data_IF_095722335055
#
_entry.id   IF_095722335055
#
_cell.length_a   1.000
_cell.length_b   1.000
_cell.length_c   1.000
_cell.angle_alpha   90.00
_cell.angle_beta   90.00
_cell.angle_gamma   90.00
#
_symmetry.space_group_name_H-M   'P 1'
#
loop_
_entity.id
_entity.type
_entity.pdbx_description
1 polymer ?
#
# COMPACT_ATOMS: atom_id res chain seq x y z
N UNK A 1 -20.26 3.70 23.35
CA UNK A 1 -20.40 2.98 21.90
C UNK A 1 -21.62 4.09 21.29
N UNK A 2 -21.70 4.40 20.41
CA UNK A 2 -23.11 5.15 19.90
C UNK A 2 -23.99 4.30 19.17
N UNK A 3 -25.03 4.84 19.26
CA UNK A 3 -26.26 3.91 18.67
C UNK A 3 -26.06 3.80 17.15
N UNK A 4 -26.42 2.54 16.97
CA UNK A 4 -26.05 2.11 15.36
C UNK A 4 -27.00 3.13 14.33
N UNK A 5 -27.77 3.42 15.19
CA UNK A 5 -29.38 4.08 14.55
C UNK A 5 -29.06 5.58 13.88
N UNK A 6 -28.26 6.41 14.99
CA UNK A 6 -27.54 7.48 14.90
C UNK A 6 -26.92 7.73 13.93
N UNK A 7 -25.90 6.40 14.03
CA UNK A 7 -24.44 6.94 13.31
C UNK A 7 -24.62 6.24 11.71
N UNK A 8 -26.08 5.88 11.60
CA UNK A 8 -26.58 5.36 10.07
C UNK A 8 -27.50 6.77 10.00
N UNK A 9 -28.37 7.67 10.34
CA UNK A 9 -28.87 8.76 10.28
C UNK A 9 -27.79 9.90 9.49
N UNK A 10 -26.33 10.14 10.21
CA UNK A 10 -25.39 10.70 10.70
C UNK A 10 -24.78 10.37 8.73
N UNK A 11 -24.15 9.51 8.79
CA UNK A 11 -24.00 8.66 7.38
C UNK A 11 -24.71 8.86 6.11
N UNK A 12 -26.11 9.08 6.83
CA UNK A 12 -26.99 9.27 5.24
C UNK A 12 -27.29 10.75 4.75
N UNK A 13 -27.58 11.49 6.25
CA UNK A 13 -27.22 12.93 6.27
C UNK A 13 -25.74 13.41 5.27
N UNK A 14 -24.65 13.03 5.53
CA UNK A 14 -23.36 13.03 4.62
C UNK A 14 -23.78 12.83 3.38
N UNK A 15 -23.63 11.71 3.01
CA UNK A 15 -23.88 11.17 1.40
C UNK A 15 -25.14 11.51 0.76
N UNK A 16 -26.36 12.25 1.35
CA UNK A 16 -27.69 12.58 0.62
C UNK A 16 -28.07 11.43 -0.04
N UNK A 17 -27.94 9.81 0.42
CA UNK A 17 -28.57 9.31 0.33
C UNK A 17 -29.71 8.58 0.79
N UNK A 18 -30.71 8.52 0.04
CA UNK A 18 -32.16 7.63 0.57
C UNK A 18 -31.73 6.14 0.90
N UNK A 19 -31.14 5.93 2.39
CA UNK A 19 -31.10 4.32 2.86
C UNK A 19 -32.30 3.31 1.94
N UNK A 20 -32.20 2.81 1.15
CA UNK A 20 -32.85 1.27 0.77
C UNK A 20 -33.38 0.48 1.98
N UNK A 21 -32.40 0.13 2.90
CA UNK A 21 -32.30 -0.37 3.92
C UNK A 21 -31.57 -0.26 5.16
N UNK A 22 -32.23 0.85 5.84
CA UNK A 22 -31.19 1.69 6.98
C UNK A 22 -30.80 0.42 8.09
N UNK A 23 -31.77 -0.82 8.32
CA UNK A 23 -31.25 -1.84 9.44
C UNK A 23 -29.70 -2.52 8.43
N UNK A 24 -29.67 -2.78 7.19
CA UNK A 24 -28.66 -3.10 6.31
C UNK A 24 -27.49 -1.76 6.96
N UNK A 25 -27.28 -0.89 6.43
CA UNK A 25 -26.13 0.26 6.58
C UNK A 25 -25.77 0.60 8.14
N UNK A 26 -27.06 0.35 9.20
CA UNK A 26 -26.83 0.28 10.44
C UNK A 26 -26.01 -0.98 10.78
N UNK A 27 -26.04 -1.95 10.76
CA UNK A 27 -25.12 -3.04 10.90
C UNK A 27 -23.99 -3.50 10.02
N UNK A 28 -24.02 -3.17 8.89
CA UNK A 28 -22.82 -2.87 8.51
C UNK A 28 -21.80 -1.50 9.15
N UNK A 29 -21.88 -0.40 9.53
CA UNK A 29 -21.43 0.24 10.43
C UNK A 29 -21.15 0.24 11.07
N UNK A 30 -21.92 -0.18 12.44
CA UNK A 30 -21.65 -1.01 13.90
C UNK A 30 -20.24 -2.39 13.59
N UNK A 31 -20.63 -3.03 12.52
CA UNK A 31 -19.38 -3.87 11.85
C UNK A 31 -17.83 -3.23 11.79
N UNK A 32 -18.34 -2.98 10.84
CA UNK A 32 -16.88 -2.00 10.66
C UNK A 32 -16.50 -0.75 11.33
N UNK A 33 -16.82 -0.12 12.69
CA UNK A 33 -16.37 0.58 13.57
C UNK A 33 -16.22 -0.58 14.77
N UNK A 34 -16.51 -1.68 15.17
CA UNK A 34 -15.93 -3.04 16.06
C UNK A 34 -14.84 -3.45 15.28
N UNK A 35 -14.61 -3.73 14.22
CA UNK A 35 -13.66 -4.41 13.52
C UNK A 35 -12.61 -3.50 13.48
N UNK A 36 -12.92 -1.79 13.28
CA UNK A 36 -11.47 -1.01 13.13
C UNK A 36 -10.96 -0.99 14.92
N UNK A 37 -12.10 -0.88 15.67
CA UNK A 37 -11.54 -0.93 17.12
C UNK A 37 -10.68 -1.89 17.74
N UNK A 38 -11.19 -3.32 17.20
CA UNK A 38 -10.14 -4.50 17.36
C UNK A 38 -8.76 -4.56 16.84
N UNK A 39 -9.08 -3.49 15.55
CA UNK A 39 -7.64 -3.66 14.67
C UNK A 39 -6.69 -2.55 15.49
N UNK A 40 -7.54 -1.31 16.31
CA UNK A 40 -6.29 -0.47 16.83
C UNK A 40 -6.75 -0.29 18.41
N UNK A 41 -6.57 -0.75 19.52
CA UNK A 41 -7.52 -0.91 20.53
C UNK A 41 -7.13 0.33 21.65
N UNK A 42 -5.81 0.69 20.94
CA UNK A 42 -5.02 1.85 21.88
C UNK A 42 -5.16 2.69 21.11
N UNK A 43 -5.96 2.82 20.20
CA UNK A 43 -6.36 4.62 19.01
C UNK A 43 -7.92 4.98 19.42
N UNK A 44 -7.80 6.55 19.62
CA UNK A 44 -9.06 6.62 19.78
C UNK A 44 -9.39 7.79 19.42
N UNK A 45 -10.68 7.24 18.56
CA UNK A 45 -11.36 8.02 17.70
C UNK A 45 -12.90 7.88 18.18
N UNK A 46 -13.76 9.07 17.96
CA UNK A 46 -14.88 8.78 18.58
C UNK A 46 -15.94 8.19 16.95
N UNK A 47 -16.70 7.63 17.20
CA UNK A 47 -17.40 6.59 16.29
C UNK A 47 -18.32 7.92 15.20
N UNK A 48 -18.79 8.65 15.63
CA UNK A 48 -19.19 9.64 14.14
C UNK A 48 -18.45 10.52 13.63
N UNK A 49 -17.00 10.75 14.45
CA UNK A 49 -15.94 11.26 13.14
C UNK A 49 -15.63 10.39 12.16
N UNK A 50 -15.48 8.72 12.42
CA UNK A 50 -14.89 7.49 11.39
C UNK A 50 -15.95 7.57 10.55
N UNK A 51 -17.51 7.14 11.04
CA UNK A 51 -18.16 7.37 10.12
C UNK A 51 -18.57 8.33 9.11
N UNK A 52 -18.70 9.87 9.48
CA UNK A 52 -18.25 10.98 8.66
C UNK A 52 -17.08 10.54 7.48
N UNK A 53 -16.49 10.48 8.21
CA UNK A 53 -14.36 10.07 7.25
C UNK A 53 -15.21 8.45 6.31
N UNK A 54 -15.95 7.52 6.55
CA UNK A 54 -16.76 6.78 5.63
C UNK A 54 -17.48 7.11 4.58
N UNK A 55 -18.44 8.16 5.37
CA UNK A 55 -19.43 8.09 4.65
C UNK A 55 -18.62 9.20 3.19
N UNK A 56 -17.25 10.16 3.28
CA UNK A 56 -16.99 10.72 2.31
C UNK A 56 -16.07 9.93 1.65
N UNK A 57 -16.56 8.48 1.39
CA UNK A 57 -16.24 7.49 0.47
C UNK A 57 -16.92 7.01 -0.16
N UNK A 58 -17.89 7.18 -0.14
CA UNK A 58 -19.17 6.48 -0.68
C UNK A 58 -19.73 7.97 -1.54
N UNK A 59 -20.27 7.34 -2.91
CA UNK A 59 -20.74 8.64 -4.16
C UNK A 59 -22.36 8.16 -3.71
N UNK A 60 -22.87 9.64 -4.18
CA UNK A 60 -25.05 9.58 -3.95
C UNK A 60 -25.00 8.37 -4.89
N UNK A 61 -24.36 7.95 -5.46
CA UNK A 61 -25.13 6.68 -6.82
C UNK A 61 -24.83 5.74 -6.34
N UNK A 62 -23.70 5.60 -4.93
CA UNK A 62 -23.27 3.72 -4.75
C UNK A 62 -24.05 3.24 -4.22
N UNK A 63 -24.37 1.90 -4.02
CA UNK A 63 -24.85 1.14 -3.16
C UNK A 63 -23.72 1.62 -1.93
N UNK A 64 -23.99 2.26 -0.77
CA UNK A 64 -23.16 2.09 0.88
C UNK A 64 -22.65 0.73 1.03
N UNK A 65 -23.63 -0.09 1.59
CA UNK A 65 -23.44 -1.25 2.06
C UNK A 65 -22.55 -1.97 1.28
N UNK A 66 -22.22 -2.19 -0.10
CA UNK A 66 -21.71 -3.24 -1.22
C UNK A 66 -19.94 -1.92 -1.11
N UNK A 67 -20.34 -0.45 -0.79
CA UNK A 67 -18.87 0.01 -0.78
C UNK A 67 -17.90 -0.07 0.48
N UNK A 68 -18.61 -0.14 1.95
CA UNK A 68 -18.87 -0.26 2.96
C UNK A 68 -17.88 -1.38 3.03
N UNK A 69 -18.25 -2.53 2.37
CA UNK A 69 -17.69 -3.82 2.51
C UNK A 69 -16.43 -4.40 2.10
N UNK A 70 -15.90 -3.52 0.89
CA UNK A 70 -14.90 -3.19 0.05
C UNK A 70 -13.34 -2.39 0.50
N UNK A 71 -14.57 -1.51 1.62
CA UNK A 71 -13.41 -0.70 2.38
C UNK A 71 -12.38 -1.61 3.38
N UNK A 72 -11.22 -1.25 3.18
CA UNK A 72 -10.18 -1.55 5.00
C UNK A 72 -10.52 -0.62 5.61
N UNK A 73 -11.34 -0.84 6.47
CA UNK A 73 -11.89 -0.15 7.33
C UNK A 73 -11.33 -0.09 8.78
N UNK A 74 -9.95 -1.15 8.90
CA UNK A 74 -8.96 -0.90 9.98
C UNK A 74 -8.01 -0.23 9.72
N UNK A 75 -7.61 0.42 8.26
CA UNK A 75 -6.59 0.92 7.44
C UNK A 75 -7.15 2.73 7.45
N UNK A 76 -8.44 2.73 6.90
CA UNK A 76 -9.01 3.96 7.56
C UNK A 76 -9.18 5.01 8.39
N UNK A 77 -9.61 3.90 9.78
CA UNK A 77 -9.74 4.24 10.75
C UNK A 77 -8.06 4.78 11.12
N UNK A 78 -7.32 3.78 11.34
CA UNK A 78 -5.87 4.58 11.53
C UNK A 78 -5.69 6.01 11.11
N UNK A 79 -5.70 5.72 9.37
CA UNK A 79 -5.74 7.04 8.48
C UNK A 79 -6.28 8.40 9.33
N UNK A 80 -7.27 8.19 9.67
CA UNK A 80 -8.46 9.27 9.77
C UNK A 80 -7.97 9.66 11.31
N UNK A 81 -7.73 8.62 12.02
CA UNK A 81 -7.30 9.05 13.49
C UNK A 81 -5.87 9.62 13.24
N UNK A 82 -5.12 9.35 12.89
CA UNK A 82 -3.98 10.13 12.57
C UNK A 82 -3.78 11.31 11.98
N UNK A 83 -4.39 11.44 10.87
CA UNK A 83 -4.57 12.95 10.32
C UNK A 83 -5.27 14.13 11.07
N UNK A 84 -6.19 13.72 12.58
CA UNK A 84 -7.01 14.59 13.18
C UNK A 84 -5.92 14.71 14.96
N UNK A 85 -4.83 13.73 14.73
CA UNK A 85 -3.72 14.17 15.72
C UNK A 85 -4.74 13.46 16.81
N UNK A 86 -5.53 12.22 16.78
CA UNK A 86 -6.11 11.25 17.70
C UNK A 86 -5.24 10.55 18.67
N UNK A 87 -5.32 10.45 20.24
CA UNK A 87 -4.91 9.76 21.23
C UNK A 87 -4.28 8.33 20.77
N UNK A 88 -2.99 8.57 20.58
CA UNK A 88 -2.28 7.06 19.95
C UNK A 88 -2.27 6.53 18.65
N UNK A 89 -3.12 7.54 17.81
CA UNK A 89 -2.87 7.07 16.48
C UNK A 89 -1.54 7.34 16.00
N UNK A 90 -0.69 8.24 16.20
CA UNK A 90 0.34 8.69 15.80
C UNK A 90 1.66 7.55 15.94
N UNK A 91 1.46 7.17 17.48
CA UNK A 91 2.56 6.49 17.74
C UNK A 91 1.94 4.99 16.87
N UNK A 92 0.49 4.40 16.73
CA UNK A 92 0.61 3.62 16.02
C UNK A 92 0.98 3.50 14.64
N UNK A 93 0.94 4.49 13.94
CA UNK A 93 1.20 4.99 12.76
C UNK A 93 2.90 4.96 12.72
N UNK A 94 3.43 5.63 13.42
CA UNK A 94 5.28 5.20 13.87
C UNK A 94 5.59 4.19 13.85
N UNK A 95 4.79 3.05 14.38
CA UNK A 95 5.59 1.57 14.85
C UNK A 95 5.38 0.65 13.51
N UNK A 96 3.99 0.88 12.96
CA UNK A 96 3.55 -0.21 11.82
C UNK A 96 4.08 0.31 10.53
N UNK A 97 4.35 1.42 10.34
CA UNK A 97 4.39 2.34 8.74
C UNK A 97 5.43 2.94 8.91
N UNK A 98 5.87 4.08 9.57
CA UNK A 98 6.76 5.12 9.35
C UNK A 98 8.33 4.27 9.79
N UNK A 99 8.28 3.13 10.55
CA UNK A 99 9.62 2.62 11.05
C UNK A 99 9.75 1.76 10.18
N UNK A 100 8.75 1.18 9.13
CA UNK A 100 9.40 0.80 7.99
C UNK A 100 10.07 1.32 6.35
N UNK A 101 9.95 2.53 6.37
CA UNK A 101 10.30 3.31 5.42
C UNK A 101 11.51 3.17 4.64
N UNK A 102 12.54 2.46 5.80
CA UNK A 102 13.64 2.18 5.46
C UNK A 102 13.58 0.98 4.36
N UNK A 103 12.98 0.36 4.73
CA UNK A 103 12.54 -1.12 3.62
C UNK A 103 11.77 -0.73 2.20
N UNK A 104 11.13 0.37 2.49
CA UNK A 104 10.14 0.59 1.44
C UNK A 104 11.43 1.64 0.39
N UNK A 105 12.33 2.51 0.67
CA UNK A 105 13.55 3.00 -0.20
C UNK A 105 14.90 2.33 -0.53
N UNK A 106 14.74 1.26 0.25
CA UNK A 106 15.83 0.04 0.30
C UNK A 106 16.70 0.07 -1.18
N UNK A 107 15.69 0.14 -2.56
CA UNK A 107 16.13 0.03 -3.57
C UNK A 107 16.64 1.17 -4.14
N UNK A 108 16.16 2.08 -3.79
CA UNK A 108 17.30 3.63 -3.94
C UNK A 108 17.88 4.26 -3.47
N UNK A 109 17.57 4.22 -2.09
CA UNK A 109 19.07 4.74 -1.24
C UNK A 109 18.65 3.65 0.30
N UNK A 110 19.28 3.10 1.01
CA UNK A 110 19.54 2.42 2.40
C UNK A 110 20.33 2.80 3.33
N UNK A 111 21.06 4.26 3.29
CA UNK A 111 21.92 4.67 3.86
C UNK A 111 21.24 5.66 4.90
N UNK A 112 21.38 5.49 6.12
CA UNK A 112 20.54 5.73 7.63
C UNK A 112 20.40 6.85 7.50
N UNK A 113 21.47 8.08 7.19
CA UNK A 113 21.06 9.28 6.93
C UNK A 113 19.90 9.79 6.40
N UNK A 114 19.84 9.34 4.95
CA UNK A 114 18.75 8.98 3.68
C UNK A 114 17.28 9.05 3.91
N UNK A 115 17.64 7.41 5.22
CA UNK A 115 16.36 6.98 5.40
C UNK A 115 15.59 7.62 6.45
N UNK A 116 16.50 8.63 7.29
CA UNK A 116 16.09 9.86 8.24
C UNK A 116 15.44 10.86 7.05
N UNK A 117 15.94 11.36 6.24
CA UNK A 117 15.70 12.89 5.57
C UNK A 117 14.44 12.16 4.85
N UNK A 118 13.96 11.12 4.59
CA UNK A 118 13.18 10.78 3.66
C UNK A 118 12.00 10.44 4.58
N UNK A 119 12.07 9.53 6.13
CA UNK A 119 11.11 9.56 6.74
C UNK A 119 10.50 10.69 7.53
N UNK A 120 11.54 11.93 8.09
CA UNK A 120 11.35 13.22 7.63
C UNK A 120 10.13 14.13 7.03
N UNK A 121 10.30 14.16 5.67
CA UNK A 121 9.84 14.65 4.75
C UNK A 121 8.40 13.57 4.61
N UNK A 122 8.43 12.51 4.54
CA UNK A 122 7.50 11.96 4.87
C UNK A 122 6.28 12.09 5.85
N UNK A 123 7.09 12.72 7.22
CA UNK A 123 5.79 13.07 7.88
C UNK A 123 5.70 14.35 7.40
N UNK A 124 5.86 15.35 7.20
CA UNK A 124 5.85 16.33 6.94
C UNK A 124 4.37 16.40 5.96
N UNK A 125 5.06 15.58 4.64
CA UNK A 125 4.05 15.31 3.65
C UNK A 125 2.57 14.59 4.13
N UNK A 126 2.80 13.84 4.91
CA UNK A 126 1.52 13.07 5.20
C UNK A 126 0.64 13.64 6.21
N UNK A 127 1.30 14.52 7.37
CA UNK A 127 0.04 14.77 8.44
C UNK A 127 0.26 16.54 8.23
N UNK A 128 1.08 17.07 7.34
CA UNK A 128 1.06 18.81 7.70
C UNK A 128 0.70 19.11 6.06
N UNK A 129 0.79 18.64 5.29
CA UNK A 129 0.85 18.82 3.88
C UNK A 129 1.54 20.59 3.53
N UNK A 130 1.43 20.95 2.27
CA UNK A 130 1.71 21.85 1.72
C UNK A 130 0.45 23.06 2.09
N UNK A 131 -0.70 22.90 1.77
CA UNK A 131 -2.02 24.10 2.14
C UNK A 131 -2.45 23.58 3.68
N UNK A 132 -1.77 22.91 4.38
CA UNK A 132 -2.10 22.66 6.13
C UNK A 132 -2.71 21.37 6.55
N UNK A 133 -3.30 20.83 5.10
CA UNK A 133 -4.57 19.40 4.92
C UNK A 133 -2.73 18.36 4.20
N UNK A 134 -2.50 17.97 5.48
CA UNK A 134 -2.00 16.56 5.40
C UNK A 134 -2.20 15.62 3.94
N UNK A 135 -1.54 14.61 3.61
CA UNK A 135 -1.69 13.53 2.27
C UNK A 135 -2.83 12.54 2.86
N UNK A 136 -2.56 12.61 4.27
CA UNK A 136 -3.27 10.78 5.10
C UNK A 136 -4.93 11.24 5.03
N UNK A 137 -5.30 12.14 5.10
CA UNK A 137 -6.84 12.98 5.02
C UNK A 137 -7.40 12.19 3.46
N UNK A 138 -6.18 12.14 2.10
CA UNK A 138 -6.66 11.65 0.95
C UNK A 138 -6.66 9.94 0.75
N UNK A 139 -5.76 9.49 1.65
CA UNK A 139 -6.40 8.18 2.05
C UNK A 139 -7.63 7.74 1.86
N UNK A 140 -7.84 7.00 0.01
CA UNK A 140 -9.68 6.07 0.19
C UNK A 140 -9.67 4.95 0.69
N UNK A 141 -8.79 4.19 1.73
CA UNK A 141 -9.55 3.32 1.93
C UNK A 141 -9.66 1.86 0.88
N UNK A 142 -9.02 2.02 -0.12
CA UNK A 142 -9.55 0.79 -1.36
C UNK A 142 -8.38 0.08 -0.97
N UNK A 143 -6.93 0.29 -1.29
CA UNK A 143 -6.00 0.02 -1.00
C UNK A 143 -5.59 -0.21 -0.12
N UNK A 144 -4.31 -1.61 0.64
CA UNK A 144 -3.52 -1.50 1.90
C UNK A 144 -3.03 0.05 2.57
N UNK A 145 -3.11 0.31 3.66
CA UNK A 145 -2.63 2.00 4.15
C UNK A 145 -0.94 1.37 3.84
N UNK A 146 -0.55 0.28 3.96
CA UNK A 146 0.79 0.40 4.32
C UNK A 146 1.51 0.51 2.69
N UNK A 147 0.74 0.14 1.42
CA UNK A 147 1.11 0.45 0.26
C UNK A 147 1.03 1.49 0.00
N UNK A 148 -0.06 2.33 -0.04
CA UNK A 148 -0.43 3.72 0.02
C UNK A 148 1.42 4.56 0.47
N UNK A 149 1.41 4.56 1.79
CA UNK A 149 2.06 4.88 2.51
C UNK A 149 3.70 4.94 1.72
N UNK A 150 3.88 3.47 1.34
CA UNK A 150 5.38 3.22 1.00
C UNK A 150 5.57 3.66 -0.92
N UNK A 151 4.09 3.90 -1.58
CA UNK A 151 4.26 4.35 -2.84
C UNK A 151 4.79 6.02 -2.34
N UNK A 152 3.87 6.53 -1.23
CA UNK A 152 3.98 8.33 -1.36
C UNK A 152 5.68 7.93 -0.48
N UNK A 153 6.17 6.92 0.22
CA UNK A 153 7.96 7.24 0.81
C UNK A 153 8.81 7.27 -0.65
N UNK A 154 8.34 6.28 -1.32
CA UNK A 154 9.17 5.71 -2.63
C UNK A 154 9.25 7.42 -3.45
N UNK A 155 8.17 8.31 -3.55
CA UNK A 155 8.25 9.05 -4.72
C UNK A 155 8.94 10.25 -3.55
N UNK A 156 8.97 10.33 -2.54
CA UNK A 156 9.53 11.01 -1.68
C UNK A 156 11.21 11.21 -1.72
N UNK A 157 11.32 10.24 -1.61
CA UNK A 157 13.11 9.61 -2.15
C UNK A 157 13.52 10.27 -3.15
N UNK A 158 12.27 9.64 -4.17
CA UNK A 158 12.71 10.50 -5.65
C UNK A 158 12.99 11.52 -5.67
N UNK A 159 12.38 12.58 -4.93
CA UNK A 159 11.81 13.87 -5.21
C UNK A 159 13.56 14.50 -4.53
N UNK A 160 13.52 13.99 -3.27
CA UNK A 160 14.84 14.05 -2.57
C UNK A 160 15.83 13.92 -2.71
N UNK A 161 16.30 12.94 -3.84
CA UNK A 161 17.52 12.66 -4.47
C UNK A 161 17.49 13.56 -5.94
N UNK A 162 16.61 13.65 -6.57
CA UNK A 162 16.58 14.64 -7.71
C UNK A 162 17.23 16.04 -6.81
N UNK A 163 16.28 16.64 -6.11
CA UNK A 163 16.50 18.20 -5.35
C UNK A 163 17.97 17.49 -5.03
N UNK A 164 18.98 17.09 -4.64
CA UNK A 164 20.36 16.99 -4.46
C UNK A 164 21.17 16.36 -5.58
N UNK A 165 20.82 17.08 -6.75
CA UNK A 165 21.53 17.07 -8.33
C UNK A 165 21.67 15.22 -8.66
N UNK A 166 21.26 14.42 -8.42
CA UNK A 166 21.27 12.83 -8.50
C UNK A 166 20.30 12.82 -9.90
N UNK A 167 20.46 12.36 -11.42
CA UNK A 167 19.80 12.17 -12.24
C UNK A 167 18.76 10.85 -11.61
N UNK A 168 17.72 10.74 -12.35
CA UNK A 168 16.96 10.05 -11.52
C UNK A 168 17.47 8.24 -12.45
N UNK A 169 17.57 7.46 -12.16
CA UNK A 169 17.43 6.14 -12.41
C UNK A 169 16.41 5.67 -13.63
N UNK A 170 17.04 4.82 -14.26
CA UNK A 170 15.43 4.21 -15.35
C UNK A 170 14.71 3.40 -14.16
N UNK A 171 14.94 2.82 -13.34
CA UNK A 171 14.19 2.57 -12.10
C UNK A 171 13.15 3.00 -11.31
N UNK A 172 13.77 4.63 -11.22
CA UNK A 172 12.98 5.79 -10.62
C UNK A 172 12.19 6.21 -11.69
N UNK A 173 12.40 6.49 -12.78
CA UNK A 173 11.56 7.07 -13.46
C UNK A 173 10.21 5.90 -13.47
N UNK A 174 10.15 4.95 -13.35
CA UNK A 174 9.15 3.95 -13.50
C UNK A 174 8.78 3.84 -12.19
N UNK A 175 8.90 3.99 -11.03
CA UNK A 175 8.29 4.19 -9.99
C UNK A 175 7.58 5.84 -9.64
N UNK A 176 8.45 6.72 -10.16
CA UNK A 176 7.81 8.22 -10.42
C UNK A 176 6.19 8.04 -10.64
N UNK A 177 6.12 7.51 -12.38
CA UNK A 177 5.08 6.92 -12.94
C UNK A 177 3.62 6.45 -12.18
N UNK A 178 4.36 5.38 -11.08
CA UNK A 178 3.27 4.59 -10.23
C UNK A 178 2.99 5.19 -8.90
N UNK A 179 3.90 5.96 -8.28
CA UNK A 179 3.22 7.05 -7.24
C UNK A 179 2.37 8.13 -7.59
N UNK A 180 2.46 8.51 -9.23
CA UNK A 180 1.27 9.56 -9.66
C UNK A 180 -0.36 9.01 -9.77
N UNK A 181 -0.23 7.75 -9.78
CA UNK A 181 -1.85 7.69 -10.24
C UNK A 181 -2.93 7.48 -8.52
N UNK A 182 -3.14 8.39 -8.75
CA UNK A 182 -4.85 8.27 -8.14
C UNK A 182 -6.53 8.29 -8.77
N UNK A 183 -5.97 7.21 -9.60
CA UNK A 183 -7.25 7.20 -10.65
C UNK A 183 -7.40 6.35 -9.71
N UNK A 184 -9.50 6.59 -9.85
CA UNK A 184 -10.19 5.66 -9.28
C UNK A 184 -10.35 4.60 -10.24
N UNK A 185 -10.33 4.81 -12.08
CA UNK A 185 -10.50 3.62 -12.61
C UNK A 185 -9.11 2.38 -12.65
N UNK A 186 -8.20 2.75 -12.39
CA UNK A 186 -6.81 2.08 -11.96
C UNK A 186 -7.34 0.76 -11.17
N UNK A 187 -7.87 1.82 -9.93
CA UNK A 187 -7.56 1.32 -8.63
C UNK A 187 -9.11 0.04 -8.38
N UNK A 188 -10.42 -0.17 -9.64
CA UNK A 188 -11.09 -0.90 -9.99
C UNK A 188 -10.76 -1.60 -10.58
N UNK A 189 -9.62 -1.18 -11.62
CA UNK A 189 -9.20 -2.75 -12.79
C UNK A 189 -8.40 -3.51 -11.69
N UNK A 190 -7.45 -2.47 -10.54
CA UNK A 190 -6.36 -3.74 -9.93
C UNK A 190 -7.28 -4.30 -9.39
N UNK A 191 -8.38 -4.50 -8.32
CA UNK A 191 -9.67 -5.05 -7.51
C UNK A 191 -10.02 -6.57 -8.42
N UNK A 192 -10.21 -5.69 -9.92
CA UNK A 192 -10.73 -6.80 -10.35
C UNK A 192 -9.50 -7.88 -10.63
N UNK A 193 -8.76 -7.68 -11.05
CA UNK A 193 -7.76 -8.61 -11.36
C UNK A 193 -6.49 -8.93 -10.05
N UNK A 194 -6.93 -8.79 -8.74
CA UNK A 194 -6.04 -9.01 -7.96
C UNK A 194 -5.48 -10.70 -7.88
N UNK A 195 -7.10 -11.47 -7.57
CA UNK A 195 -6.98 -12.62 -7.58
C UNK A 195 -5.58 -13.29 -9.01
N UNK A 196 -6.01 -13.18 -10.15
CA UNK A 196 -5.00 -13.64 -11.23
C UNK A 196 -3.70 -12.71 -11.30
N UNK A 197 -3.36 -11.64 -10.68
CA UNK A 197 -2.15 -10.94 -10.49
C UNK A 197 -1.55 -12.21 -9.19
N UNK A 198 -2.25 -12.23 -8.65
CA UNK A 198 -1.64 -13.34 -7.02
C UNK A 198 -1.47 -14.43 -7.59
N UNK A 199 -2.23 -15.12 -8.63
CA UNK A 199 -1.88 -16.51 -8.53
C UNK A 199 -0.73 -16.64 -10.35
N UNK A 200 -1.06 -15.48 -10.73
CA UNK A 200 0.53 -15.09 -11.59
C UNK A 200 2.02 -15.11 -11.40
N UNK A 201 1.82 -14.08 -9.94
CA UNK A 201 2.87 -14.11 -9.10
C UNK A 201 3.34 -15.53 -8.77
N UNK A 202 2.58 -15.94 -7.63
CA UNK A 202 2.72 -17.17 -7.04
C UNK A 202 3.84 -18.25 -8.16
N UNK A 203 2.80 -18.65 -9.33
CA UNK A 203 3.46 -18.98 -10.25
C UNK A 203 4.75 -18.87 -10.65
N UNK A 204 4.85 -17.84 -10.96
CA UNK A 204 6.42 -16.91 -11.12
C UNK A 204 7.72 -16.90 -10.33
N UNK A 205 7.10 -16.64 -9.18
CA UNK A 205 7.74 -17.33 -7.97
C UNK A 205 8.63 -18.67 -7.79
N UNK A 206 6.91 -19.58 -8.14
CA UNK A 206 7.50 -21.01 -7.77
C UNK A 206 8.26 -21.61 -8.96
N UNK A 207 8.51 -21.09 -10.10
CA UNK A 207 9.45 -21.38 -11.64
C UNK A 207 10.45 -20.78 -11.33
N UNK A 208 10.82 -20.19 -10.21
CA UNK A 208 12.24 -19.26 -10.17
C UNK A 208 13.19 -20.50 -9.77
N UNK A 209 14.42 -20.70 -9.86
CA UNK A 209 15.30 -21.38 -9.63
C UNK A 209 15.61 -21.37 -7.99
N UNK A 210 15.30 -22.47 -7.16
CA UNK A 210 15.48 -22.29 -5.88
C UNK A 210 16.23 -21.40 -5.16
N UNK A 211 17.98 -21.12 -5.58
CA UNK A 211 18.47 -20.02 -5.43
C UNK A 211 18.52 -18.90 -5.57
N UNK A 212 17.70 -18.20 -6.04
CA UNK A 212 17.43 -16.96 -6.93
C UNK A 212 16.36 -17.02 -5.67
N UNK A 213 15.05 -17.82 -5.50
CA UNK A 213 13.73 -17.84 -4.36
C UNK A 213 14.52 -17.30 -2.79
N UNK A 214 15.69 -18.36 -2.65
CA UNK A 214 16.24 -18.07 -1.77
C UNK A 214 17.09 -16.39 -1.73
N UNK A 215 17.75 -16.37 -2.64
CA UNK A 215 18.12 -15.02 -2.54
C UNK A 215 17.03 -13.86 -2.24
N UNK A 216 16.17 -13.71 -3.06
CA UNK A 216 15.09 -12.82 -2.47
C UNK A 216 14.39 -13.09 -1.28
N UNK A 217 14.48 -14.17 -0.28
CA UNK A 217 13.63 -14.30 0.66
C UNK A 217 14.57 -13.59 1.59
N UNK A 218 15.81 -13.85 1.69
CA UNK A 218 17.45 -13.28 2.67
C UNK A 218 17.01 -11.92 2.33
N UNK A 219 16.93 -11.62 1.24
CA UNK A 219 16.98 -9.82 0.92
C UNK A 219 15.71 -9.36 1.33
N UNK A 220 14.18 -9.76 0.95
CA UNK A 220 13.12 -9.08 1.23
C UNK A 220 12.64 -9.46 2.37
N UNK A 221 12.49 -10.44 2.68
CA UNK A 221 12.28 -11.50 3.86
C UNK A 221 12.80 -11.09 5.39
N UNK A 222 13.90 -11.83 5.56
CA UNK A 222 14.79 -11.75 6.26
C UNK A 222 16.12 -10.10 6.46
N UNK A 223 15.46 -9.01 5.68
CA UNK A 223 16.06 -7.90 5.39
C UNK A 223 17.97 -8.14 5.66
N UNK A 224 18.12 -9.25 4.71
CA UNK A 224 19.65 -9.25 5.11
C UNK A 224 20.47 -8.28 4.43
N UNK A 225 21.49 -7.29 4.48
CA UNK A 225 22.05 -6.63 3.28
C UNK A 225 23.13 -7.20 2.67
N UNK A 226 23.10 -6.86 1.06
CA UNK A 226 23.71 -7.14 0.36
C UNK A 226 24.95 -8.10 0.51
N UNK A 227 25.75 -7.33 1.33
CA UNK A 227 26.95 -7.66 1.68
C UNK A 227 26.74 -8.46 2.97
N UNK A 228 26.22 -9.17 3.94
CA UNK A 228 26.08 -10.10 4.39
C UNK A 228 25.72 -11.20 3.58
N UNK A 229 24.70 -11.11 2.77
CA UNK A 229 24.38 -12.20 1.96
C UNK A 229 25.53 -12.76 0.71
N UNK A 230 26.44 -11.38 0.28
CA UNK A 230 27.63 -11.69 -0.17
C UNK A 230 28.50 -12.80 0.85
N UNK A 231 29.04 -12.79 1.44
CA UNK A 231 29.88 -13.28 2.79
C UNK A 231 29.42 -14.63 2.69
N UNK A 232 27.94 -14.75 3.23
CA UNK A 232 27.30 -15.87 2.84
C UNK A 232 27.70 -17.13 2.07
N UNK A 233 27.37 -16.15 0.37
CA UNK A 233 27.41 -17.11 -0.88
C UNK A 233 29.05 -17.02 -1.38
N UNK A 234 29.89 -16.15 -0.54
CA UNK A 234 31.18 -16.22 -0.77
C UNK A 234 31.54 -15.29 -2.16
N UNK A 235 30.77 -14.30 -2.31
CA UNK A 235 30.97 -13.35 -3.86
C UNK A 235 30.79 -11.91 -2.94
N UNK A 236 31.15 -11.13 -4.14
CA UNK A 236 30.65 -9.80 -3.88
C UNK A 236 29.58 -8.79 -3.80
N UNK A 237 29.05 -8.12 -3.12
CA UNK A 237 28.16 -7.78 -3.08
C UNK A 237 27.26 -7.19 -4.14
N UNK A 238 28.08 -6.58 -5.18
CA UNK A 238 27.28 -5.82 -6.49
C UNK A 238 26.83 -7.40 -7.28
N UNK A 239 27.57 -8.72 -6.89
CA UNK A 239 26.93 -9.84 -7.88
C UNK A 239 26.16 -9.70 -7.33
N UNK A 240 25.71 -9.76 -5.87
CA UNK A 240 24.27 -10.10 -5.13
C UNK A 240 23.33 -9.42 -5.68
N UNK A 241 23.27 -7.79 -5.82
CA UNK A 241 22.65 -7.10 -6.37
C UNK A 241 22.10 -7.17 -7.75
N UNK A 242 23.04 -7.86 -8.21
CA UNK A 242 22.86 -7.83 -10.10
C UNK A 242 21.57 -9.21 -9.81
N UNK A 243 21.85 -10.39 -9.24
CA UNK A 243 21.09 -11.16 -9.16
C UNK A 243 19.92 -11.00 -8.20
N UNK A 244 19.91 -10.33 -7.78
CA UNK A 244 18.55 -10.33 -7.43
C UNK A 244 17.90 -9.35 -8.39
N UNK A 245 18.58 -8.40 -9.05
CA UNK A 245 17.80 -7.52 -10.29
C UNK A 245 17.17 -8.28 -11.38
N UNK A 246 18.17 -9.63 -11.66
CA UNK A 246 18.26 -10.53 -12.41
C UNK A 246 16.83 -11.50 -11.64
N UNK A 247 16.51 -11.68 -10.81
CA UNK A 247 15.54 -12.63 -10.12
C UNK A 247 14.03 -12.12 -10.58
N UNK A 248 14.32 -10.55 -10.29
CA UNK A 248 12.99 -9.41 -10.15
C UNK A 248 12.47 -9.63 -11.63
N UNK A 249 13.33 -9.04 -12.37
CA UNK A 249 13.41 -9.14 -13.90
C UNK A 249 12.31 -10.52 -14.22
N UNK A 250 13.11 -11.82 -14.04
CA UNK A 250 12.23 -12.74 -14.61
C UNK A 250 10.84 -13.06 -13.99
N UNK A 251 10.71 -12.68 -13.03
CA UNK A 251 9.60 -12.84 -11.99
C UNK A 251 8.50 -11.61 -12.87
N UNK A 252 9.35 -10.65 -13.29
CA UNK A 252 8.00 -9.36 -13.97
C UNK A 252 7.57 -10.16 -14.81
N UNK A 253 8.50 -10.41 -15.90
CA UNK A 253 8.61 -11.05 -17.36
C UNK A 253 7.71 -11.99 -17.43
N UNK A 254 7.43 -12.45 -16.48
CA UNK A 254 6.67 -14.53 -16.04
C UNK A 254 5.39 -13.61 -16.05
N UNK A 255 5.18 -12.91 -14.64
CA UNK A 255 3.87 -12.50 -14.65
C UNK A 255 3.25 -11.49 -15.58
N UNK A 256 4.23 -10.72 -16.30
CA UNK A 256 3.81 -10.14 -17.93
C UNK A 256 2.50 -10.98 -18.31
N UNK A 257 4.08 -11.59 -19.10
CA UNK A 257 3.52 -12.91 -19.87
C UNK A 257 2.24 -13.66 -19.49
N UNK A 258 1.75 -13.85 -18.23
CA UNK A 258 0.85 -15.04 -17.77
C UNK A 258 -0.63 -13.81 -17.60
N UNK A 259 -0.37 -12.51 -17.26
CA UNK A 259 -1.48 -11.60 -17.35
C UNK A 259 -1.70 -11.21 -18.69
N UNK A 260 -0.89 -10.93 -19.99
CA UNK A 260 -1.31 -10.44 -21.21
C UNK A 260 -1.89 -11.35 -22.13
N UNK A 261 -1.65 -13.04 -21.26
CA UNK A 261 -2.54 -14.15 -22.09
C UNK A 261 -4.31 -14.25 -21.65
N UNK A 262 -4.20 -13.73 -20.14
CA UNK A 262 -5.17 -13.70 -19.40
C UNK A 262 -6.60 -12.43 -19.68
N UNK A 263 -5.72 -11.18 -19.55
CA UNK A 263 -6.40 -10.06 -19.67
C UNK A 263 -6.26 -9.81 -21.42
N UNK A 264 -7.59 -9.94 -22.08
CA UNK A 264 -7.54 -9.15 -23.27
C UNK A 264 -7.99 -7.28 -23.16
N UNK A 265 -6.70 -7.18 -22.64
CA UNK A 265 -6.24 -5.65 -22.71
C UNK A 265 -5.80 -5.31 -23.91
N UNK A 266 -6.17 -3.60 -23.93
CA UNK A 266 -5.16 -2.92 -25.00
C UNK A 266 -3.47 -2.98 -24.40
N UNK A 267 -3.23 -2.72 -25.26
CA UNK A 267 -1.49 -2.19 -24.88
C UNK A 267 -1.56 -1.16 -24.25
N UNK A 268 -1.84 -0.04 -24.17
CA UNK A 268 -1.74 1.47 -23.17
C UNK A 268 -2.26 0.46 -22.56
N UNK A 269 -3.82 0.07 -21.88
CA UNK A 269 -4.21 -0.56 -20.43
C UNK A 269 -3.65 -1.47 -19.78
N UNK A 270 -2.67 -2.36 -20.67
CA UNK A 270 -1.90 -3.44 -20.50
C UNK A 270 -0.08 -2.57 -19.63
N UNK A 271 0.15 -1.81 -20.33
CA UNK A 271 1.40 -1.15 -19.76
C UNK A 271 0.93 0.20 -18.76
N UNK A 272 -0.11 0.62 -18.59
CA UNK A 272 -0.80 0.99 -17.25
C UNK A 272 -0.65 0.09 -15.93
N UNK A 273 -1.45 -1.08 -16.52
CA UNK A 273 -1.83 -2.14 -15.41
C UNK A 273 -0.05 -2.74 -15.15
N UNK A 274 0.52 -2.97 -15.72
CA UNK A 274 2.14 -3.59 -15.53
C UNK A 274 2.62 -2.38 -14.79
N UNK A 275 2.74 -1.12 -14.83
CA UNK A 275 3.79 -0.14 -14.17
C UNK A 275 2.54 -0.41 -12.72
N UNK A 276 1.38 -0.02 -12.91
CA UNK A 276 1.08 -0.58 -11.20
C UNK A 276 1.52 -1.50 -10.69
N UNK A 277 1.68 -2.91 -11.27
CA UNK A 277 2.35 -3.98 -11.05
C UNK A 277 3.48 -4.30 -10.49
N UNK A 278 4.73 -3.07 -10.94
CA UNK A 278 5.78 -2.95 -10.85
C UNK A 278 6.19 -2.80 -9.21
N UNK A 279 5.42 -1.81 -9.13
CA UNK A 279 5.26 -1.61 -7.79
C UNK A 279 4.60 -2.11 -6.31
N UNK A 280 4.17 -3.02 -7.23
CA UNK A 280 4.09 -4.32 -5.98
C UNK A 280 4.63 -5.56 -6.00
N UNK A 281 5.66 -5.83 -6.74
CA UNK A 281 6.45 -6.71 -6.98
C UNK A 281 6.93 -6.76 -5.66
N UNK A 282 7.80 -5.42 -4.85
CA UNK A 282 8.51 -5.61 -4.15
C UNK A 282 7.43 -6.18 -2.34
N UNK A 283 6.21 -5.48 -2.77
CA UNK A 283 5.44 -6.01 -1.27
C UNK A 283 4.51 -7.20 -1.59
N UNK A 284 4.49 -7.44 -2.74
CA UNK A 284 3.79 -9.21 -3.08
C UNK A 284 4.36 -10.25 -2.84
N UNK A 285 5.89 -9.81 -3.59
CA UNK A 285 7.38 -11.04 -3.07
C UNK A 285 7.51 -10.88 -1.59
N UNK A 286 7.31 -9.91 -0.59
CA UNK A 286 7.73 -10.05 0.62
C UNK A 286 6.00 -10.71 1.01
N UNK A 287 5.16 -10.49 1.10
CA UNK A 287 3.78 -11.07 1.43
C UNK A 287 3.81 -13.06 1.02
N UNK A 288 4.35 -13.10 -0.06
CA UNK A 288 3.53 -14.63 -1.01
C UNK A 288 5.35 -15.43 -0.08
N UNK A 289 6.57 -14.75 -0.23
CA UNK A 289 7.06 -16.06 0.79
C UNK A 289 7.29 -15.78 1.59
N UNK A 290 6.55 -14.82 2.75
CA UNK A 290 6.11 -15.42 4.18
C UNK A 290 5.34 -16.37 4.09
N UNK A 291 4.32 -16.54 3.12
CA UNK A 291 3.32 -17.51 3.04
C UNK A 291 3.30 -19.14 2.81
N UNK A 292 4.82 -19.16 2.26
CA UNK A 292 5.67 -20.21 2.19
C UNK A 292 6.07 -20.68 3.25
N UNK A 293 6.63 -19.97 4.51
CA UNK A 293 7.54 -20.75 5.62
C UNK A 293 6.44 -20.78 6.75
N UNK A 294 5.32 -21.06 6.50
CA UNK A 294 4.06 -21.34 7.37
C UNK A 294 3.56 -22.59 7.18
N UNK A 295 3.94 -23.47 6.01
CA UNK A 295 3.67 -24.74 6.00
C UNK A 295 4.17 -25.84 6.04
#
# INVERSE_FOLDING_TARGET
>A
MADPRELAARFVSRTGQTASDDAALSRELARAVDEARRAWPTVELPDEEFVEHLAARVRPDDDAVTVLRQLRVADLYLACAAARGRTGAELAFERNLLARVGQFINSIDGAAPFVADVTQALRIKLFVGSDGQGKLSQYSGRGALESWVCAVAIRTAIDLRRAGGHEPRENERALDVLAATDDPELELLRQRYDGQFRAALEAALTALPARDRTLLRLYFIEQLPAAQIGKLYRVHETTILRRITRARESVFEQVRAAMSHTLRLSASEFDELLALLRSRLDVSVHRLLVSETGR
#
